data_IF_172108009176
#
_entry.id   IF_172108009176
#
_cell.length_a   1.000
_cell.length_b   1.000
_cell.length_c   1.000
_cell.angle_alpha   90.00
_cell.angle_beta   90.00
_cell.angle_gamma   90.00
#
_symmetry.space_group_name_H-M   'P 1'
#
loop_
_entity.id
_entity.type
_entity.pdbx_description
1 polymer ?
#
# COMPACT_ATOMS: atom_id res chain seq x y z
N UNK A 1 -15.88 0.78 -5.19
CA UNK A 1 -16.49 1.37 -4.46
C UNK A 1 -17.95 2.39 -5.62
N UNK A 2 -16.67 2.30 -7.28
CA UNK A 2 -17.69 3.27 -8.04
C UNK A 2 -19.43 1.88 -8.45
N UNK A 3 -19.14 1.32 -7.93
CA UNK A 3 -20.14 0.11 -8.34
C UNK A 3 -21.58 0.17 -7.39
N UNK A 4 -21.62 1.37 -6.69
CA UNK A 4 -22.23 1.42 -5.60
C UNK A 4 -23.34 2.58 -6.25
N UNK A 5 -22.56 3.47 -7.23
CA UNK A 5 -23.15 4.91 -7.38
C UNK A 5 -24.12 4.99 -8.91
N UNK A 6 -25.50 5.09 -9.28
CA UNK A 6 -26.07 5.26 -10.28
C UNK A 6 -25.64 6.13 -10.71
N UNK A 7 -24.53 7.32 -10.98
CA UNK A 7 -23.90 8.24 -11.41
C UNK A 7 -22.20 8.10 -11.36
N UNK A 8 -21.23 9.02 -12.57
CA UNK A 8 -20.71 9.02 -12.56
C UNK A 8 -19.74 9.31 -11.33
N UNK A 9 -18.53 8.59 -11.52
CA UNK A 9 -17.60 8.64 -10.15
C UNK A 9 -15.88 8.93 -10.43
N UNK A 10 -15.31 9.72 -10.27
CA UNK A 10 -14.57 9.92 -10.45
C UNK A 10 -13.54 9.46 -9.21
N UNK A 11 -12.71 8.23 -9.67
CA UNK A 11 -11.81 7.70 -8.46
C UNK A 11 -10.56 7.67 -8.77
N UNK A 12 -9.89 8.95 -8.35
CA UNK A 12 -8.28 9.51 -8.66
C UNK A 12 -7.41 8.88 -7.49
N UNK A 13 -6.22 8.68 -8.19
CA UNK A 13 -5.40 8.32 -7.51
C UNK A 13 -3.86 9.16 -7.27
N UNK A 14 -3.39 9.31 -6.15
CA UNK A 14 -2.57 10.36 -5.28
C UNK A 14 -0.84 9.23 -5.56
N UNK A 15 -0.94 7.56 -6.02
CA UNK A 15 0.34 7.26 -5.78
C UNK A 15 1.34 7.85 -6.77
N UNK A 16 0.56 8.47 -8.00
CA UNK A 16 1.89 8.92 -8.72
C UNK A 16 2.39 10.09 -7.97
N UNK A 17 2.05 11.47 -7.22
CA UNK A 17 2.18 12.19 -6.62
C UNK A 17 3.65 12.06 -5.19
N UNK A 18 2.54 10.43 -4.42
CA UNK A 18 3.48 9.83 -3.28
C UNK A 18 4.88 9.65 -3.91
N UNK A 19 4.93 8.59 -5.23
CA UNK A 19 6.43 8.32 -5.29
C UNK A 19 7.11 9.01 -6.04
N UNK A 20 6.62 10.24 -6.58
CA UNK A 20 7.58 11.23 -6.78
C UNK A 20 7.95 12.12 -5.71
N UNK A 21 7.23 11.96 -4.47
CA UNK A 21 7.65 12.98 -3.11
C UNK A 21 8.89 11.92 -2.76
N UNK A 22 8.70 10.20 -2.55
CA UNK A 22 9.81 9.88 -1.93
C UNK A 22 10.74 9.98 -2.87
N UNK A 23 10.59 9.93 -3.86
CA UNK A 23 12.34 9.67 -4.87
C UNK A 23 12.71 11.78 -4.21
N UNK A 24 12.18 12.55 -4.44
CA UNK A 24 12.66 13.83 -4.10
C UNK A 24 13.04 14.31 -2.31
N UNK A 25 12.54 13.46 -1.32
CA UNK A 25 12.24 13.72 0.01
C UNK A 25 13.06 12.80 1.08
N UNK A 26 13.09 11.15 0.37
CA UNK A 26 13.32 10.31 1.08
C UNK A 26 14.81 9.88 1.17
N UNK A 27 16.17 9.90 1.98
CA UNK A 27 17.51 9.86 1.08
C UNK A 27 17.52 8.01 1.22
N UNK A 28 18.15 8.01 0.19
CA UNK A 28 18.16 6.60 0.34
C UNK A 28 17.12 5.69 0.01
N UNK A 29 16.14 6.11 -0.82
CA UNK A 29 14.98 5.06 -0.98
C UNK A 29 15.12 4.04 -2.18
N UNK A 30 15.41 3.92 -2.52
CA UNK A 30 16.19 3.07 -3.34
C UNK A 30 16.54 1.46 -2.74
N UNK A 31 16.89 1.53 -1.64
CA UNK A 31 16.97 0.25 -0.32
C UNK A 31 16.13 0.54 0.58
N UNK A 32 14.88 1.48 0.18
CA UNK A 32 13.79 1.43 1.24
C UNK A 32 12.75 -0.01 1.07
N UNK A 33 12.53 -0.38 2.18
CA UNK A 33 11.12 -1.38 1.58
C UNK A 33 9.18 -0.78 2.03
N UNK A 34 8.23 -1.04 0.92
CA UNK A 34 7.01 -0.44 1.22
C UNK A 34 6.40 -1.43 2.31
N UNK A 35 5.76 -0.85 3.10
CA UNK A 35 5.09 -2.24 3.80
C UNK A 35 3.56 -1.92 4.18
N UNK A 36 2.76 -3.02 4.46
CA UNK A 36 1.57 -2.92 4.36
C UNK A 36 1.03 -3.22 6.03
N UNK A 37 0.13 -2.37 6.66
CA UNK A 37 0.01 -2.86 8.08
C UNK A 37 -0.99 -3.62 8.32
N UNK A 38 -1.77 -4.48 6.71
CA UNK A 38 -3.26 -5.40 7.08
C UNK A 38 -3.16 -5.60 5.85
N UNK A 39 -3.67 -7.29 5.46
CA UNK A 39 -3.68 -7.93 4.04
C UNK A 39 -4.59 -7.12 3.34
N UNK A 40 -5.21 -6.39 3.65
CA UNK A 40 -6.37 -5.34 2.83
C UNK A 40 -5.48 -4.63 2.54
N UNK A 41 -4.31 -4.10 2.77
CA UNK A 41 -3.58 -2.86 1.89
C UNK A 41 -2.57 -3.52 0.98
N UNK A 42 -2.57 -4.43 0.56
CA UNK A 42 -1.98 -5.40 -0.64
C UNK A 42 -1.44 -5.02 -1.69
N UNK A 43 -2.62 -4.85 -2.38
CA UNK A 43 -2.74 -4.37 -3.73
C UNK A 43 -1.90 -2.91 -3.63
N UNK A 44 -2.41 -2.19 -3.13
CA UNK A 44 -1.96 -0.55 -2.79
C UNK A 44 -0.62 -0.48 -2.56
N UNK A 45 0.13 -1.60 -1.84
CA UNK A 45 1.41 -1.75 -1.59
C UNK A 45 2.13 -2.22 -2.85
N UNK A 46 1.71 -3.00 -3.08
CA UNK A 46 2.28 -3.85 -4.23
C UNK A 46 2.35 -2.71 -5.51
N UNK A 47 1.15 -1.95 -5.65
CA UNK A 47 1.47 -0.80 -6.65
C UNK A 47 2.18 0.18 -6.65
N UNK A 48 2.59 0.55 -5.53
CA UNK A 48 3.10 1.65 -5.18
C UNK A 48 4.98 0.73 -5.24
N UNK A 49 5.29 -0.38 -4.43
CA UNK A 49 6.32 -1.23 -4.67
C UNK A 49 6.65 -1.04 -6.10
N UNK A 50 5.65 -1.80 -6.61
CA UNK A 50 6.05 -1.50 -8.66
C UNK A 50 6.82 -0.48 -8.93
N UNK A 51 6.06 0.43 -9.01
CA UNK A 51 6.02 1.93 -9.44
C UNK A 51 7.97 2.61 -9.25
N UNK A 52 7.95 2.24 -7.87
CA UNK A 52 9.58 2.61 -7.77
C UNK A 52 10.40 1.65 -8.00
N UNK A 53 9.99 0.53 -8.14
CA UNK A 53 10.73 -1.16 -8.77
C UNK A 53 11.52 -1.18 -6.83
N UNK A 54 10.61 -1.35 -5.73
CA UNK A 54 11.58 -1.74 -4.67
C UNK A 54 10.21 -3.23 -4.10
N UNK A 55 11.23 -3.80 -3.33
CA UNK A 55 10.39 -5.12 -2.46
C UNK A 55 9.45 -4.43 -1.29
N UNK A 56 8.59 -5.11 -0.87
CA UNK A 56 7.51 -5.06 -0.35
C UNK A 56 7.13 -5.93 0.67
N UNK A 57 6.71 -5.52 1.70
CA UNK A 57 6.14 -6.35 2.99
C UNK A 57 5.07 -6.50 2.99
N UNK A 58 4.35 -7.07 3.85
CA UNK A 58 2.59 -7.64 4.69
C UNK A 58 2.91 -7.60 6.29
N UNK A 59 2.52 -6.55 7.21
CA UNK A 59 2.84 -7.37 8.37
C UNK A 59 0.86 -7.07 8.90
N UNK A 60 1.15 -8.68 9.42
CA UNK A 60 -0.28 -8.88 9.69
C UNK A 60 -0.34 -8.75 11.29
N UNK A 61 -1.39 -8.30 11.94
CA UNK A 61 -1.41 -8.52 13.45
C UNK A 61 -2.32 -9.99 13.83
N UNK A 62 -1.95 -10.91 13.76
CA UNK A 62 -2.19 -12.63 14.20
C UNK A 62 -2.45 -12.30 15.62
N UNK A 63 -3.71 -11.98 16.11
CA UNK A 63 -3.98 -12.14 17.52
C UNK A 63 -4.25 -13.54 17.47
N UNK A 64 -3.76 -15.03 17.45
CA UNK A 64 -4.23 -15.91 17.73
C UNK A 64 -4.70 -15.87 19.57
N UNK A 65 -5.83 -15.86 20.07
CA UNK A 65 -6.28 -16.21 21.15
C UNK A 65 -5.64 -17.79 21.55
N UNK A 66 -5.07 -17.47 22.54
CA UNK A 66 -4.84 -19.07 22.98
C UNK A 66 -5.82 -20.08 23.19
N UNK A 67 -5.93 -21.32 22.37
CA UNK A 67 -6.91 -21.85 22.69
C UNK A 67 -6.50 -22.22 23.88
N UNK A 68 -7.65 -21.57 24.85
CA UNK A 68 -7.99 -22.88 26.65
C UNK A 68 -8.44 -24.34 25.71
N UNK A 69 -7.49 -25.46 25.86
CA UNK A 69 -7.31 -26.90 25.95
C UNK A 69 -8.54 -26.73 26.78
#
# INVERSE_FOLDING_TARGET
>A
MQGFFGKPVDNLFAEPFIARWIRLNVPSWNDAVVVSKNAGGTKRVTSLADTLKLNFGIVTTDWRRPKMA
#
